data_IF_694758965956
#
_entry.id   IF_694758965956
#
_cell.length_a   1.000
_cell.length_b   1.000
_cell.length_c   1.000
_cell.angle_alpha   90.00
_cell.angle_beta   90.00
_cell.angle_gamma   90.00
#
_symmetry.space_group_name_H-M   'P 1'
#
loop_
_entity.id
_entity.type
_entity.pdbx_description
1 polymer ?
#
# COMPACT_ATOMS: atom_id res chain seq x y z
N UNK A 1 2.13 3.78 -5.33
CA UNK A 1 2.35 3.27 -3.77
C UNK A 1 2.73 1.91 -3.97
N UNK A 2 1.40 0.95 -4.37
CA UNK A 2 1.64 -0.22 -4.22
C UNK A 2 2.45 -1.09 -4.97
N UNK A 3 2.52 -0.65 -6.35
CA UNK A 3 3.75 -1.68 -7.00
C UNK A 3 5.38 -1.62 -6.44
N UNK A 4 5.40 -0.12 -5.88
CA UNK A 4 7.06 0.44 -5.97
C UNK A 4 7.22 -0.92 -4.49
N UNK A 5 6.07 -0.83 -3.44
CA UNK A 5 6.49 -1.87 -2.02
C UNK A 5 6.57 -3.15 -2.61
N UNK A 6 5.82 -3.33 -3.34
CA UNK A 6 5.67 -5.10 -3.80
C UNK A 6 6.95 -5.50 -4.69
N UNK A 7 7.16 -4.42 -5.72
CA UNK A 7 8.87 -4.52 -6.57
C UNK A 7 9.64 -5.09 -5.35
N UNK A 8 10.12 -3.93 -4.68
CA UNK A 8 11.04 -3.94 -3.34
C UNK A 8 11.16 -5.12 -2.65
N UNK A 9 9.56 -5.56 -1.99
CA UNK A 9 9.12 -6.40 -0.90
C UNK A 9 9.84 -7.59 -1.66
N UNK A 10 9.76 -8.08 -2.93
CA UNK A 10 10.08 -9.24 -3.87
C UNK A 10 11.12 -8.86 -4.05
N UNK A 11 11.92 -7.98 -4.19
CA UNK A 11 13.50 -8.31 -4.39
C UNK A 11 14.24 -8.61 -3.05
N UNK A 12 13.69 -8.13 -1.79
CA UNK A 12 14.27 -8.19 -0.40
C UNK A 12 14.13 -9.53 -0.11
N UNK A 13 13.19 -10.08 -0.39
CA UNK A 13 12.51 -11.70 -0.13
C UNK A 13 13.82 -12.80 -0.36
N UNK A 14 13.87 -12.26 -1.83
CA UNK A 14 14.57 -12.95 -2.80
C UNK A 14 15.86 -13.43 -2.16
N UNK A 15 16.74 -11.88 -1.95
CA UNK A 15 17.74 -11.94 -1.28
C UNK A 15 17.87 -12.56 0.10
N UNK A 16 17.01 -12.30 0.63
CA UNK A 16 16.73 -13.13 2.46
C UNK A 16 16.73 -14.62 2.30
N UNK A 17 15.92 -14.91 1.13
CA UNK A 17 15.53 -16.66 1.33
C UNK A 17 17.03 -17.51 0.64
N UNK A 18 17.70 -16.30 -0.35
CA UNK A 18 19.00 -17.20 -0.90
C UNK A 18 20.24 -17.28 0.39
N UNK A 19 20.42 -16.16 1.01
CA UNK A 19 21.04 -15.46 1.94
C UNK A 19 20.81 -16.81 3.27
N UNK A 20 19.62 -17.09 3.79
CA UNK A 20 18.94 -17.87 4.89
C UNK A 20 19.21 -19.40 4.36
N UNK A 21 19.20 -19.82 3.57
CA UNK A 21 18.96 -21.05 2.41
C UNK A 21 20.27 -21.48 1.63
N UNK A 22 21.27 -21.78 2.39
CA UNK A 22 22.36 -22.09 1.51
C UNK A 22 22.45 -23.74 0.77
N UNK A 23 21.13 -24.12 1.06
CA UNK A 23 20.87 -25.63 -0.02
C UNK A 23 19.14 -25.97 0.33
N UNK A 24 19.88 -25.15 -1.29
CA UNK A 24 18.82 -24.84 -2.23
C UNK A 24 17.81 -26.77 -2.80
N UNK A 25 17.61 -27.40 -2.23
CA UNK A 25 16.33 -28.41 -2.50
C UNK A 25 14.96 -28.18 -2.68
N UNK A 26 14.13 -27.66 -1.78
CA UNK A 26 13.02 -27.36 -1.86
C UNK A 26 12.01 -26.43 -1.21
N UNK A 27 11.81 -25.12 -1.75
CA UNK A 27 10.77 -24.22 -0.92
C UNK A 27 9.88 -24.05 -1.93
N UNK A 28 8.93 -24.98 -1.72
CA UNK A 28 7.24 -24.32 -2.12
C UNK A 28 6.77 -23.25 -1.43
N UNK A 29 7.26 -22.57 -0.38
CA UNK A 29 7.44 -20.54 0.58
C UNK A 29 7.72 -19.74 -0.36
N UNK A 30 8.86 -20.38 -1.50
CA UNK A 30 9.56 -19.35 -2.10
C UNK A 30 8.22 -18.62 -3.62
N UNK A 31 8.12 -19.68 -3.46
CA UNK A 31 6.31 -19.49 -5.27
C UNK A 31 5.42 -18.42 -4.06
N UNK A 32 4.87 -19.18 -3.34
CA UNK A 32 3.57 -18.57 -2.62
C UNK A 32 3.58 -17.04 -2.31
N UNK A 33 4.82 -16.68 -1.67
CA UNK A 33 4.63 -15.44 -1.02
C UNK A 33 4.95 -14.34 -2.54
N UNK A 34 5.54 -14.88 -3.43
CA UNK A 34 6.07 -14.10 -5.15
C UNK A 34 4.72 -13.82 -5.38
N UNK A 35 3.95 -14.73 -5.72
CA UNK A 35 2.56 -14.61 -6.30
C UNK A 35 1.46 -13.93 -5.36
N UNK A 36 1.55 -13.79 -4.03
CA UNK A 36 0.94 -12.66 -3.63
C UNK A 36 0.76 -11.66 -3.66
N UNK A 37 2.55 -10.98 -3.58
CA UNK A 37 2.98 -9.79 -4.43
C UNK A 37 2.95 -9.17 -5.45
N UNK A 38 2.77 -10.17 -6.27
CA UNK A 38 1.64 -9.77 -8.07
C UNK A 38 0.30 -10.05 -8.26
N UNK A 39 -0.57 -10.97 -7.78
CA UNK A 39 -2.01 -10.70 -7.91
C UNK A 39 -2.74 -9.63 -6.92
N UNK A 40 -2.23 -9.74 -5.66
CA UNK A 40 -2.82 -8.11 -4.86
C UNK A 40 -2.93 -7.24 -5.59
N UNK A 41 -1.52 -6.12 -6.33
CA UNK A 41 -1.65 -5.15 -7.19
C UNK A 41 -2.14 -5.54 -8.14
N UNK A 42 -2.67 -6.46 -8.94
CA UNK A 42 -3.34 -6.25 -10.17
C UNK A 42 -5.11 -6.58 -9.30
N UNK A 43 -4.82 -6.87 -8.52
CA UNK A 43 -6.34 -7.38 -8.35
C UNK A 43 -6.79 -5.92 -7.65
N UNK A 44 -5.70 -5.14 -6.97
CA UNK A 44 -6.18 -3.67 -6.45
C UNK A 44 -6.37 -2.70 -7.64
N UNK A 45 -5.74 -2.94 -9.08
CA UNK A 45 -6.04 -1.96 -10.13
C UNK A 45 -7.14 -2.19 -10.42
N UNK A 46 -7.84 -3.31 -10.26
CA UNK A 46 -9.30 -3.92 -10.84
C UNK A 46 -10.54 -3.32 -9.77
N UNK A 47 -10.06 -3.10 -8.60
CA UNK A 47 -11.19 -2.17 -7.74
C UNK A 47 -10.80 -0.95 -8.14
N UNK A 48 -9.54 -0.49 -7.86
CA UNK A 48 -9.96 0.93 -8.49
C UNK A 48 -10.64 1.21 -10.02
N UNK A 49 -10.23 0.49 -10.64
CA UNK A 49 -11.04 1.02 -12.13
C UNK A 49 -12.67 0.80 -11.98
N UNK A 50 -12.90 -0.22 -11.12
CA UNK A 50 -14.60 -0.34 -11.20
C UNK A 50 -14.94 0.71 -10.14
N UNK A 51 -14.07 1.22 -9.28
CA UNK A 51 -14.36 2.08 -8.51
C UNK A 51 -14.52 3.73 -8.50
N UNK A 52 -13.75 3.74 -10.01
CA UNK A 52 -13.48 5.01 -10.60
C UNK A 52 -14.79 5.01 -11.70
N UNK A 53 -15.29 4.14 -12.26
CA UNK A 53 -16.10 4.25 -13.17
C UNK A 53 -18.11 4.64 -12.05
N UNK A 54 -17.76 3.81 -10.86
CA UNK A 54 -18.59 3.80 -10.07
C UNK A 54 -19.46 5.63 -9.61
N UNK A 55 -18.73 6.32 -9.96
CA UNK A 55 -18.75 7.13 -9.45
C UNK A 55 -18.88 8.51 -9.83
N UNK A 56 -19.03 9.34 -9.69
CA UNK A 56 -19.16 10.82 -10.50
C UNK A 56 -18.02 11.84 -10.41
N UNK A 57 -17.26 11.69 -9.35
CA UNK A 57 -15.99 12.03 -8.78
C UNK A 57 -15.65 13.81 -8.02
N UNK A 58 -16.34 14.29 -7.99
CA UNK A 58 -17.01 15.62 -7.17
C UNK A 58 -18.09 15.60 -7.16
N UNK A 59 -18.12 16.41 -5.81
CA UNK A 59 -19.79 16.77 -5.13
C UNK A 59 -19.49 18.28 -5.06
N UNK A 60 -20.54 19.19 -5.05
CA UNK A 60 -20.88 20.73 -5.16
C UNK A 60 -20.74 20.90 -3.83
N UNK A 61 -20.20 21.73 -2.78
CA UNK A 61 -20.17 22.00 -1.90
C UNK A 61 -20.29 23.46 -1.82
N UNK A 62 -21.04 24.56 -0.70
CA UNK A 62 -21.51 25.59 -0.20
C UNK A 62 -20.69 25.76 0.84
N UNK A 63 -19.70 27.39 0.35
CA UNK A 63 -19.09 27.79 1.32
C UNK A 63 -19.37 29.12 1.46
N UNK A 64 -19.37 29.48 2.75
CA UNK A 64 -19.77 31.22 3.40
C UNK A 64 -18.88 31.66 3.70
N UNK A 65 -18.02 32.45 2.76
CA UNK A 65 -17.48 33.80 2.89
C UNK A 65 -17.79 35.11 2.81
N UNK A 66 -17.35 36.26 4.06
CA UNK A 66 -17.64 37.72 3.37
C UNK A 66 -18.77 38.10 3.17
N UNK A 67 -19.78 37.29 3.24
CA UNK A 67 -21.26 37.39 3.19
C UNK A 67 -21.69 37.11 2.20
N UNK A 68 -21.06 36.48 1.40
CA UNK A 68 -21.32 35.74 -0.31
C UNK A 68 -21.37 34.25 0.04
N UNK A 69 -22.39 33.74 -0.33
CA UNK A 69 -22.29 32.02 -1.02
C UNK A 69 -21.24 31.76 -2.25
N UNK A 70 -20.46 30.98 -2.28
CA UNK A 70 -20.08 30.35 -3.59
C UNK A 70 -19.79 29.20 -3.26
N UNK A 71 -20.25 28.54 -4.66
CA UNK A 71 -20.15 26.88 -4.62
C UNK A 71 -18.47 26.44 -5.65
N UNK A 72 -18.03 25.66 -5.05
CA UNK A 72 -17.11 24.91 -5.36
C UNK A 72 -17.16 23.32 -5.68
N UNK A 73 -16.42 22.98 -6.50
CA UNK A 73 -16.48 21.67 -6.84
C UNK A 73 -15.08 20.83 -5.52
N UNK A 74 -15.89 19.90 -4.60
CA UNK A 74 -15.04 19.40 -3.94
C UNK A 74 -14.53 17.95 -4.85
N UNK A 75 -13.59 16.58 -4.61
CA UNK A 75 -13.63 15.87 -4.48
C UNK A 75 -14.63 14.76 -4.02
N UNK A 76 -15.30 14.08 -4.86
CA UNK A 76 -16.79 12.98 -3.85
C UNK A 76 -15.90 11.99 -3.60
N UNK A 77 -15.18 12.26 -1.63
CA UNK A 77 -14.90 11.17 -1.39
C UNK A 77 -16.18 10.51 -1.23
N UNK A 78 -17.16 10.08 -1.41
CA UNK A 78 -18.07 9.62 -1.26
C UNK A 78 -18.36 7.82 -1.05
N UNK A 79 -19.04 7.72 0.11
CA UNK A 79 -18.23 6.28 0.90
C UNK A 79 -17.98 5.34 0.33
N UNK A 80 -17.60 4.84 -0.74
CA UNK A 80 -17.62 3.44 -1.14
C UNK A 80 -16.59 2.75 -0.22
N UNK A 81 -17.29 1.32 0.72
CA UNK A 81 -16.41 0.72 1.09
C UNK A 81 -14.93 0.11 0.82
N UNK A 82 -15.10 0.06 -0.79
CA UNK A 82 -14.14 -0.01 -1.61
C UNK A 82 -12.90 0.47 -1.64
N UNK A 83 -12.98 1.51 -1.30
CA UNK A 83 -11.46 2.68 -0.80
C UNK A 83 -10.95 2.38 0.29
N UNK A 84 -11.99 2.16 1.37
CA UNK A 84 -11.45 1.81 2.28
C UNK A 84 -10.86 0.14 2.32
N UNK A 85 -11.36 -0.13 1.91
CA UNK A 85 -10.88 -2.04 1.80
C UNK A 85 -9.23 -1.94 0.92
N UNK A 86 -8.98 -0.87 -0.54
CA UNK A 86 -7.71 -1.21 -1.00
C UNK A 86 -7.01 -0.42 -0.10
N UNK A 87 -7.17 0.70 0.84
CA UNK A 87 -6.26 1.17 2.24
C UNK A 87 -5.32 -0.03 3.27
N UNK A 88 -6.83 -0.76 3.05
CA UNK A 88 -6.72 -1.97 4.32
C UNK A 88 -5.13 -2.83 3.50
N UNK A 89 -5.90 -3.40 2.26
CA UNK A 89 -4.69 -3.92 2.01
C UNK A 89 -3.45 -3.40 1.74
N UNK A 90 -3.40 -2.07 1.36
CA UNK A 90 -2.30 -1.57 1.24
C UNK A 90 -1.28 -1.52 3.30
N UNK A 91 -2.24 -1.28 3.76
CA UNK A 91 -1.56 -1.47 5.33
C UNK A 91 -1.18 -3.01 5.70
N UNK A 92 -1.60 -3.50 5.24
CA UNK A 92 -1.32 -5.09 5.32
C UNK A 92 0.22 -5.64 4.73
N UNK A 93 0.10 -4.64 3.49
CA UNK A 93 1.45 -4.74 2.41
C UNK A 93 2.99 -4.64 3.28
N UNK A 94 2.68 -3.35 3.39
CA UNK A 94 2.88 -2.35 4.31
C UNK A 94 4.11 -3.14 5.71
N UNK A 95 2.82 -3.91 6.15
CA UNK A 95 3.50 -4.20 8.03
C UNK A 95 4.63 -5.96 6.92
N UNK A 96 3.76 -6.43 6.22
CA UNK A 96 4.75 -7.63 5.64
C UNK A 96 5.92 -6.94 5.17
N UNK A 97 6.14 -6.09 4.49
CA UNK A 97 7.16 -4.99 3.62
C UNK A 97 8.28 -5.08 4.82
N UNK A 98 7.73 -4.74 5.97
CA UNK A 98 8.60 -4.10 7.26
C UNK A 98 8.97 -5.26 7.81
N UNK A 99 8.25 -6.63 8.10
CA UNK A 99 9.13 -7.49 8.90
C UNK A 99 9.80 -8.26 7.94
N UNK A 100 9.88 -8.19 6.29
CA UNK A 100 10.93 -8.50 5.61
C UNK A 100 12.26 -7.48 5.49
N UNK A 101 12.07 -6.24 5.89
CA UNK A 101 12.76 -5.28 5.78
C UNK A 101 13.60 -5.76 6.96
N UNK A 102 13.13 -6.19 8.25
CA UNK A 102 14.04 -6.54 9.46
C UNK A 102 14.54 -7.51 9.25
N UNK A 103 14.19 -8.84 8.96
CA UNK A 103 14.86 -9.70 8.80
C UNK A 103 16.18 -9.75 7.65
N UNK A 104 16.21 -8.91 6.53
CA UNK A 104 17.24 -8.37 5.68
C UNK A 104 18.38 -7.60 6.75
N UNK A 105 18.37 -7.01 8.00
CA UNK A 105 19.44 -6.76 8.73
C UNK A 105 20.25 -7.47 8.87
N UNK A 106 20.55 -8.67 8.41
CA UNK A 106 22.03 -9.66 8.79
C UNK A 106 22.68 -10.19 7.22
N UNK A 107 22.37 -9.13 5.99
CA UNK A 107 22.55 -9.48 5.13
C UNK A 107 23.52 -8.53 4.44
N UNK A 108 24.76 -8.82 4.12
CA UNK A 108 25.80 -7.93 3.83
C UNK A 108 25.51 -6.45 2.97
N UNK A 109 26.36 -5.29 3.96
CA UNK A 109 25.55 -3.82 2.91
C UNK A 109 25.63 -3.50 1.62
N UNK A 110 26.33 -4.40 1.14
CA UNK A 110 26.17 -4.26 -0.15
C UNK A 110 25.11 -4.53 -1.23
N UNK A 111 24.22 -5.67 -0.42
CA UNK A 111 22.59 -5.75 -1.15
C UNK A 111 21.99 -5.54 -0.71
N UNK A 112 21.87 -4.55 1.11
CA UNK A 112 21.20 -4.44 1.63
C UNK A 112 20.13 -3.15 1.75
N UNK A 113 19.28 -3.02 0.78
CA UNK A 113 18.21 -1.82 0.48
C UNK A 113 17.08 -2.11 1.35
N UNK A 114 17.19 -2.97 2.41
CA UNK A 114 16.54 -3.13 3.58
C UNK A 114 16.33 -1.81 4.30
N UNK A 115 17.23 -0.99 4.82
CA UNK A 115 17.11 0.16 5.32
C UNK A 115 16.47 1.29 4.79
N UNK A 116 16.20 0.83 3.17
CA UNK A 116 15.18 2.09 2.33
C UNK A 116 13.90 1.32 2.72
N UNK A 117 13.57 0.34 2.57
CA UNK A 117 12.26 0.03 1.65
C UNK A 117 11.60 0.03 3.45
N UNK A 118 12.38 -0.65 4.70
CA UNK A 118 11.50 -0.06 6.44
C UNK A 118 11.38 1.10 6.32
N UNK A 119 12.38 2.51 5.91
CA UNK A 119 11.88 3.67 6.44
C UNK A 119 10.44 4.50 5.15
N UNK A 120 10.27 3.75 4.09
CA UNK A 120 9.44 3.83 2.70
C UNK A 120 8.40 3.48 3.30
N UNK A 121 8.37 2.26 4.20
CA UNK A 121 7.02 1.14 4.64
C UNK A 121 6.41 2.18 6.30
N UNK A 122 7.58 2.76 6.84
CA UNK A 122 6.96 3.67 7.94
C UNK A 122 6.07 4.96 7.49
N UNK A 123 6.48 5.05 6.54
CA UNK A 123 5.98 6.70 5.65
C UNK A 123 5.07 6.38 5.19
N UNK A 124 4.84 5.53 4.33
CA UNK A 124 3.55 4.93 4.19
C UNK A 124 2.46 4.46 4.86
N UNK A 125 2.88 4.14 5.60
CA UNK A 125 1.86 3.49 6.98
C UNK A 125 1.07 4.84 8.02
N UNK A 126 2.13 5.80 8.19
CA UNK A 126 1.46 7.09 8.69
C UNK A 126 0.55 7.71 7.66
N UNK A 127 1.02 7.56 6.37
CA UNK A 127 0.01 8.07 5.37
C UNK A 127 -1.37 7.44 5.36
N UNK A 128 -0.65 6.24 5.18
CA UNK A 128 -2.44 5.59 5.37
C UNK A 128 -3.43 5.25 6.57
N UNK A 129 -2.82 5.28 7.38
CA UNK A 129 -3.44 5.53 8.94
C UNK A 129 -4.20 6.86 9.10
N UNK A 130 -3.16 8.09 8.77
CA UNK A 130 -4.22 9.15 8.83
C UNK A 130 -5.32 9.55 7.41
N UNK A 131 -5.12 8.54 6.74
CA UNK A 131 -6.19 8.64 5.57
C UNK A 131 -7.40 7.43 5.89
N UNK A 132 -7.18 6.63 6.95
CA UNK A 132 -8.34 5.45 7.40
C UNK A 132 -9.03 6.42 8.88
N UNK A 133 -8.18 6.72 9.14
CA UNK A 133 -8.86 7.69 10.75
C UNK A 133 -9.20 8.57 10.23
N UNK A 134 -8.61 9.34 9.15
CA UNK A 134 -10.09 10.81 8.67
C UNK A 134 -11.18 9.99 8.09
N UNK A 135 -11.31 9.06 7.39
CA UNK A 135 -12.33 8.17 6.25
C UNK A 135 -13.02 7.47 7.97
N UNK A 136 -12.85 7.57 8.93
CA UNK A 136 -13.81 6.73 10.48
C UNK A 136 -14.30 7.78 10.93
N UNK A 137 -13.65 8.80 11.35
CA UNK A 137 -13.34 10.25 12.30
C UNK A 137 -15.08 11.30 11.56
N UNK A 138 -15.45 11.28 9.94
CA UNK A 138 -15.99 11.70 9.38
C UNK A 138 -17.53 10.93 9.05
N UNK A 139 -18.02 9.98 10.10
CA UNK A 139 -18.74 9.24 9.89
C UNK A 139 -19.43 9.09 11.36
#
# INVERSE_FOLDING_TARGET
ITGFICSYSIKSRIIVSIYNNKNLINSSYRYKSYYLNIVLPIFQIILLVIWSFSQEGYTMKRKYSKFVYYDYEDCAYNYNGVLNFIFAIDFLLSIQSIITSYQGRKIPDEFNDSRRIFIVSIMTIFLVCRILIYNFFIL
#
